data_IF_121136856030
#
_entry.id   IF_121136856030
#
_cell.length_a   1.000
_cell.length_b   1.000
_cell.length_c   1.000
_cell.angle_alpha   90.00
_cell.angle_beta   90.00
_cell.angle_gamma   90.00
#
_symmetry.space_group_name_H-M   'P 1'
#
loop_
_entity.id
_entity.type
_entity.pdbx_description
1 polymer ?
#
# COMPACT_ATOMS: atom_id res chain seq x y z
N UNK A 1 5.04 -24.09 8.97
CA UNK A 1 5.33 -22.49 7.65
C UNK A 1 5.60 -21.78 9.05
N UNK A 2 6.38 -20.95 8.70
CA UNK A 2 7.07 -20.23 9.78
C UNK A 2 6.58 -18.38 9.14
N UNK A 3 5.76 -17.72 9.64
CA UNK A 3 5.13 -16.48 9.60
C UNK A 3 6.37 -15.78 10.10
N UNK A 4 6.95 -14.78 9.31
CA UNK A 4 7.58 -13.78 9.60
C UNK A 4 6.83 -11.94 9.03
N UNK A 5 6.90 -11.28 10.67
CA UNK A 5 5.92 -9.88 10.21
C UNK A 5 7.25 -9.16 10.03
N UNK A 6 7.06 -7.82 9.62
CA UNK A 6 8.06 -6.86 9.29
C UNK A 6 7.29 -5.58 8.72
N UNK A 7 7.57 -4.29 9.33
CA UNK A 7 7.55 -3.41 8.54
C UNK A 7 7.89 -3.10 7.12
N UNK A 8 7.29 -2.84 6.33
CA UNK A 8 7.59 -2.46 5.09
C UNK A 8 8.65 -1.59 4.36
N UNK A 9 8.91 -1.91 3.37
CA UNK A 9 10.20 -0.99 2.99
C UNK A 9 9.58 -0.03 1.47
N UNK A 10 10.58 0.58 0.60
CA UNK A 10 10.46 1.33 -0.46
C UNK A 10 10.55 0.16 -1.58
N UNK A 11 11.68 -1.17 -0.72
CA UNK A 11 11.72 -1.90 -2.25
C UNK A 11 10.90 -3.42 -2.19
N UNK A 12 9.72 -3.28 -0.95
CA UNK A 12 8.57 -4.45 -1.37
C UNK A 12 7.32 -3.61 -2.26
N UNK A 13 7.81 -2.75 -2.82
CA UNK A 13 6.55 -1.85 -3.66
C UNK A 13 6.43 -3.14 -4.68
N UNK A 14 7.13 -3.37 -5.54
CA UNK A 14 6.62 -4.62 -6.75
C UNK A 14 5.67 -6.10 -6.24
N UNK A 15 6.28 -6.26 -5.10
CA UNK A 15 5.90 -7.37 -4.51
C UNK A 15 4.30 -6.98 -3.79
N UNK A 16 4.35 -5.87 -3.13
CA UNK A 16 3.33 -5.38 -2.40
C UNK A 16 1.72 -4.46 -3.04
N UNK A 17 2.10 -3.91 -4.17
CA UNK A 17 1.02 -3.27 -4.40
C UNK A 17 0.01 -4.43 -5.31
N UNK A 18 -0.11 -5.44 -5.53
CA UNK A 18 -0.81 -6.19 -6.42
C UNK A 18 -1.50 -6.91 -4.97
N UNK A 19 -1.24 -6.52 -4.09
CA UNK A 19 -1.36 -7.61 -2.54
C UNK A 19 -2.48 -6.79 -1.65
N UNK A 20 -1.87 -5.41 -2.15
CA UNK A 20 -2.94 -4.30 -1.95
C UNK A 20 -4.22 -4.00 -2.86
N UNK A 21 -3.75 -3.96 -4.03
CA UNK A 21 -4.47 -3.75 -4.91
C UNK A 21 -5.57 -4.85 -4.74
N UNK A 22 -5.59 -6.13 -4.50
CA UNK A 22 -6.27 -7.48 -4.60
C UNK A 22 -7.79 -7.46 -3.56
N UNK A 23 -6.86 -6.50 -2.60
CA UNK A 23 -7.76 -6.19 -1.29
C UNK A 23 -9.55 -5.23 -1.61
N UNK A 24 -9.31 -4.73 -2.63
CA UNK A 24 -11.01 -3.81 -3.73
C UNK A 24 -10.26 -3.06 -4.94
N UNK A 25 -10.15 -3.92 -5.93
CA UNK A 25 -9.75 -3.61 -6.85
C UNK A 25 -11.12 -2.42 -7.95
N UNK A 26 -12.25 -2.66 -7.27
CA UNK A 26 -13.16 -2.06 -8.16
C UNK A 26 -13.12 -0.16 -6.93
N UNK A 27 -12.86 -0.45 -5.91
CA UNK A 27 -12.98 1.00 -4.98
C UNK A 27 -11.40 1.44 -5.38
N UNK A 28 -10.37 0.93 -5.58
CA UNK A 28 -9.16 1.47 -6.14
C UNK A 28 -9.32 2.07 -7.07
N UNK A 29 -9.98 1.42 -8.45
CA UNK A 29 -10.10 1.61 -9.58
C UNK A 29 -10.97 3.24 -9.80
N UNK A 30 -11.94 3.10 -8.87
CA UNK A 30 -13.30 4.08 -8.75
C UNK A 30 -12.34 5.42 -8.22
N UNK A 31 -11.64 5.40 -7.47
CA UNK A 31 -11.16 6.40 -6.65
C UNK A 31 -10.19 7.11 -7.52
N UNK A 32 -8.69 6.04 -7.96
CA UNK A 32 -7.41 6.42 -8.57
C UNK A 32 -7.15 6.15 -10.02
N UNK A 33 -8.08 5.21 -10.88
CA UNK A 33 -8.10 5.23 -12.55
C UNK A 33 -8.65 6.41 -12.81
N UNK A 34 -7.61 7.03 -13.63
CA UNK A 34 -7.51 8.60 -14.43
C UNK A 34 -7.13 8.11 -16.04
N UNK A 35 -7.96 8.22 -16.91
CA UNK A 35 -7.12 8.39 -18.31
C UNK A 35 -6.14 9.89 -18.57
N UNK A 36 -5.62 10.69 -17.91
CA UNK A 36 -5.18 11.06 -18.40
C UNK A 36 -3.61 11.08 -17.59
N UNK A 37 -3.94 10.25 -16.16
CA UNK A 37 -3.09 9.99 -15.04
C UNK A 37 -2.62 8.41 -14.83
N UNK A 38 -2.73 8.05 -15.32
CA UNK A 38 -2.63 6.22 -15.42
C UNK A 38 -3.88 5.28 -14.44
N UNK A 39 -2.68 4.56 -14.20
CA UNK A 39 -4.22 3.08 -13.58
C UNK A 39 -4.17 3.48 -12.15
N UNK A 40 -5.21 2.88 -10.84
CA UNK A 40 -5.25 2.26 -9.46
C UNK A 40 -3.49 2.08 -9.29
N UNK A 41 -2.78 0.42 -9.67
CA UNK A 41 -2.08 0.47 -9.63
C UNK A 41 -0.40 1.62 -9.99
N UNK A 42 -0.82 2.63 -11.17
CA UNK A 42 0.27 3.63 -11.12
C UNK A 42 0.19 4.83 -9.56
N UNK A 43 -0.96 5.00 -9.45
CA UNK A 43 -1.10 5.28 -7.95
C UNK A 43 -0.70 4.92 -6.98
N UNK A 44 -0.94 3.61 -6.89
CA UNK A 44 -0.68 2.41 -5.33
C UNK A 44 1.15 2.50 -5.24
N UNK A 45 1.51 2.02 -6.45
CA UNK A 45 3.29 2.67 -6.78
C UNK A 45 3.96 3.64 -6.25
N UNK A 46 3.54 4.64 -6.61
CA UNK A 46 3.71 5.61 -6.31
C UNK A 46 3.54 6.39 -4.63
N UNK A 47 2.25 6.56 -4.24
CA UNK A 47 2.19 6.51 -3.08
C UNK A 47 3.19 5.81 -1.92
N UNK A 48 3.05 4.49 -2.04
CA UNK A 48 3.54 3.60 -1.32
C UNK A 48 5.37 3.41 -1.37
N UNK A 49 5.95 3.91 -2.71
CA UNK A 49 6.93 3.97 -2.71
C UNK A 49 7.65 5.65 -1.52
N UNK A 50 6.96 6.37 -2.28
CA UNK A 50 7.15 7.91 -1.55
C UNK A 50 6.81 7.58 0.22
N UNK A 51 6.26 6.73 1.04
CA UNK A 51 5.80 6.60 2.01
C UNK A 51 5.16 7.23 3.02
N UNK A 52 4.50 8.22 2.36
CA UNK A 52 3.46 9.16 3.22
C UNK A 52 2.02 8.81 3.23
N UNK A 53 1.63 9.71 3.80
CA UNK A 53 -0.05 9.47 3.75
C UNK A 53 -0.17 8.04 3.72
N UNK A 54 -1.67 7.79 3.68
CA UNK A 54 -2.40 6.15 3.80
C UNK A 54 -1.73 5.09 3.15
N UNK A 55 -1.41 5.28 2.15
CA UNK A 55 -0.85 3.78 1.14
C UNK A 55 0.90 3.88 1.36
N UNK A 56 1.02 5.01 2.54
CA UNK A 56 2.58 4.95 2.31
C UNK A 56 3.24 3.67 3.23
N UNK A 57 4.35 3.07 2.51
CA UNK A 57 5.05 1.73 2.91
C UNK A 57 5.26 1.48 4.55
N UNK A 58 5.30 3.34 5.39
CA UNK A 58 5.36 3.46 6.86
C UNK A 58 4.06 3.05 7.20
N UNK A 59 2.79 2.71 6.98
CA UNK A 59 1.97 2.21 7.25
C UNK A 59 1.84 0.95 7.49
N UNK A 60 2.57 0.61 6.85
CA UNK A 60 2.49 -0.98 6.31
C UNK A 60 3.07 -2.25 6.86
N UNK A 61 2.49 -3.40 7.14
CA UNK A 61 3.78 -4.64 7.78
C UNK A 61 3.40 -5.80 6.59
N UNK A 62 4.37 -6.09 6.37
CA UNK A 62 4.59 -7.34 5.17
C UNK A 62 4.47 -8.59 5.66
N UNK A 63 4.02 -9.58 5.80
CA UNK A 63 3.78 -11.05 6.24
C UNK A 63 4.65 -11.84 5.51
N UNK A 64 5.61 -12.54 5.37
CA UNK A 64 6.77 -13.26 4.95
C UNK A 64 6.57 -14.81 5.11
N UNK A 65 7.00 -15.25 4.76
CA UNK A 65 7.67 -17.07 4.80
C UNK A 65 8.01 -17.91 3.66
N UNK A 66 9.50 -18.12 3.89
CA UNK A 66 10.50 -18.99 3.21
C UNK A 66 10.96 -17.48 2.04
N UNK A 67 11.26 -16.25 2.80
CA UNK A 67 11.44 -15.78 2.04
C UNK A 67 10.51 -14.95 0.51
N UNK A 68 9.32 -15.21 0.88
CA UNK A 68 8.53 -14.94 -0.29
C UNK A 68 7.33 -14.32 0.74
N UNK A 69 6.63 -12.84 -0.45
CA UNK A 69 5.65 -11.93 0.57
C UNK A 69 4.31 -12.62 0.47
N UNK A 70 3.42 -12.87 0.99
CA UNK A 70 2.37 -13.53 1.25
C UNK A 70 1.29 -12.59 1.86
N UNK A 71 1.80 -11.14 2.32
CA UNK A 71 0.31 -10.77 2.76
C UNK A 71 0.94 -9.23 2.88
N UNK A 72 0.25 -8.63 3.16
CA UNK A 72 0.04 -6.80 3.57
C UNK A 72 -1.32 -6.69 3.86
N UNK A 73 -0.73 -5.79 5.68
CA UNK A 73 -1.60 -5.15 6.07
C UNK A 73 -1.12 -3.69 6.63
N UNK A 74 -2.44 -2.88 5.69
CA UNK A 74 -1.92 -0.81 6.65
C UNK A 74 -2.89 -1.22 7.59
N UNK A 75 -2.06 -0.21 8.63
CA UNK A 75 -3.00 0.42 9.59
C UNK A 75 -2.71 1.87 10.03
N UNK A 76 -3.73 2.69 9.58
CA UNK A 76 -3.46 3.90 9.56
C UNK A 76 -4.67 4.72 10.10
N UNK A 77 -3.55 5.73 11.86
CA UNK A 77 -4.38 6.49 12.45
C UNK A 77 -5.07 7.71 11.96
N UNK A 78 -6.16 8.48 11.85
CA UNK A 78 -6.78 9.54 11.65
C UNK A 78 -5.78 10.75 12.81
N UNK A 79 -4.99 10.40 13.70
CA UNK A 79 -4.14 11.27 14.32
C UNK A 79 -2.70 11.96 13.41
N UNK A 80 -2.37 10.46 12.60
CA UNK A 80 -1.13 10.48 11.90
C UNK A 80 -1.78 11.26 10.14
N UNK A 81 -3.28 11.23 9.79
CA UNK A 81 -3.33 12.10 8.84
C UNK A 81 -3.40 13.87 9.26
N UNK A 82 -2.79 14.29 8.29
CA UNK A 82 -2.78 15.62 8.07
C UNK A 82 -4.08 16.35 7.96
N UNK A 83 -4.24 17.06 9.25
CA UNK A 83 -5.20 17.65 9.55
C UNK A 83 -5.77 18.37 7.99
N UNK A 84 -7.32 18.29 8.03
CA UNK A 84 -8.64 18.95 7.21
C UNK A 84 -8.05 20.32 7.53
N UNK A 85 -7.23 21.28 7.44
CA UNK A 85 -7.88 22.60 7.43
C UNK A 85 -9.13 23.25 6.47
N UNK A 86 -10.04 23.22 6.32
CA UNK A 86 -11.73 24.36 5.72
C UNK A 86 -10.90 25.47 4.83
#
# INVERSE_FOLDING_TARGET
MNLHFRVATPADTEAAIPLIYSSGPAAFDYVFKHPARGTALDFLRHAFADGAGEFGYRNHTIVETGGQIVGIGACFSGREAFGFTP
#
